data_IF_396360590390
#
_entry.id   IF_396360590390
#
_cell.length_a   1.000
_cell.length_b   1.000
_cell.length_c   1.000
_cell.angle_alpha   90.00
_cell.angle_beta   90.00
_cell.angle_gamma   90.00
#
_symmetry.space_group_name_H-M   'P 1'
#
loop_
_entity.id
_entity.type
_entity.pdbx_description
1 polymer ?
#
# COMPACT_ATOMS: atom_id res chain seq x y z
N UNK A 1 -17.71 44.21 10.67
CA UNK A 1 -18.20 42.82 9.96
C UNK A 1 -16.84 42.10 9.73
N UNK A 2 -16.34 41.24 10.48
CA UNK A 2 -15.25 40.59 10.25
C UNK A 2 -15.38 39.19 9.31
N UNK A 3 -14.65 39.33 8.23
CA UNK A 3 -15.30 38.25 7.12
C UNK A 3 -14.52 37.42 8.05
N UNK A 4 -15.08 36.04 8.74
CA UNK A 4 -14.33 34.55 8.83
C UNK A 4 -13.69 33.73 7.77
N UNK A 5 -12.55 34.55 7.76
CA UNK A 5 -11.94 33.32 6.50
C UNK A 5 -11.97 32.22 6.86
N UNK A 6 -12.68 31.43 6.20
CA UNK A 6 -12.39 30.06 6.63
C UNK A 6 -11.16 29.39 6.36
N UNK A 7 -10.45 29.00 6.81
CA UNK A 7 -9.20 28.26 6.94
C UNK A 7 -9.34 27.34 7.05
N UNK A 8 -9.03 26.17 5.89
CA UNK A 8 -9.30 25.15 6.05
C UNK A 8 -8.03 24.48 6.85
N UNK A 9 -8.50 23.84 7.92
CA UNK A 9 -7.05 22.93 8.74
C UNK A 9 -6.48 22.03 8.04
N UNK A 10 -5.03 23.14 8.12
CA UNK A 10 -4.08 22.66 7.25
C UNK A 10 -3.91 21.04 7.50
N UNK A 11 -3.91 19.98 7.00
CA UNK A 11 -4.07 18.11 7.00
C UNK A 11 -3.19 17.84 7.68
N UNK A 12 -2.83 17.85 8.54
CA UNK A 12 -2.25 17.24 10.08
C UNK A 12 -1.88 15.72 9.70
N UNK A 13 -0.20 15.63 8.74
CA UNK A 13 0.18 14.45 9.36
C UNK A 13 0.65 14.54 10.70
N UNK A 14 0.05 12.60 10.33
CA UNK A 14 0.69 12.00 11.27
C UNK A 14 2.29 11.73 11.48
N UNK A 15 2.90 11.49 13.27
CA UNK A 15 4.56 11.28 12.91
C UNK A 15 5.47 10.23 12.00
N UNK A 16 3.89 9.45 11.95
CA UNK A 16 5.11 8.21 11.01
C UNK A 16 4.80 8.32 9.82
N UNK A 17 4.26 9.35 8.98
CA UNK A 17 3.90 10.18 8.03
C UNK A 17 5.58 10.60 7.43
N UNK A 18 6.04 10.12 6.66
CA UNK A 18 7.00 10.92 5.49
C UNK A 18 6.97 12.27 5.33
N UNK A 19 5.48 12.50 4.50
CA UNK A 19 5.43 13.93 4.44
C UNK A 19 5.70 13.94 2.61
N UNK A 20 5.83 12.66 2.29
CA UNK A 20 6.69 12.88 1.05
C UNK A 20 5.70 13.10 -0.14
N UNK A 21 6.00 12.76 -1.88
CA UNK A 21 4.85 12.83 -2.61
C UNK A 21 3.52 11.48 -2.56
N UNK A 22 4.00 10.90 -1.66
CA UNK A 22 3.10 9.53 -1.49
C UNK A 22 2.26 9.96 -0.78
N UNK A 23 1.98 10.78 0.19
CA UNK A 23 1.17 11.65 1.22
C UNK A 23 0.37 11.92 0.45
N UNK A 24 -1.45 11.68 -0.60
CA UNK A 24 -1.98 12.04 -0.72
C UNK A 24 -3.03 13.09 0.35
N UNK A 25 -3.13 12.64 1.50
CA UNK A 25 -3.61 13.43 2.46
C UNK A 25 -2.65 15.31 2.90
N UNK A 26 -1.85 14.68 2.62
CA UNK A 26 -1.36 16.07 2.89
C UNK A 26 -1.75 17.61 2.20
N UNK A 27 -2.17 17.48 0.67
CA UNK A 27 -2.77 17.73 0.26
C UNK A 27 -4.62 18.20 0.22
N UNK A 28 -4.78 17.83 1.31
CA UNK A 28 -6.34 17.74 2.10
C UNK A 28 -7.24 17.74 1.04
N UNK A 29 -6.99 16.62 0.17
CA UNK A 29 -7.72 16.13 -0.57
C UNK A 29 -8.83 14.98 0.00
N UNK A 30 -10.27 14.83 0.32
CA UNK A 30 -11.14 13.90 0.73
C UNK A 30 -10.58 12.35 1.44
N UNK A 31 -10.27 12.03 -0.52
CA UNK A 31 -9.72 10.34 -0.19
C UNK A 31 -8.39 10.32 0.01
N UNK A 32 -7.49 11.72 0.80
CA UNK A 32 -6.37 11.19 1.02
C UNK A 32 -5.87 10.36 1.87
N UNK A 33 -4.22 9.66 1.81
CA UNK A 33 -4.04 8.54 2.16
C UNK A 33 -3.05 9.23 2.96
N UNK A 34 -2.47 8.65 4.45
CA UNK A 34 -0.92 8.86 5.21
C UNK A 34 -0.52 7.84 4.35
N UNK A 35 0.75 7.59 4.49
CA UNK A 35 1.64 6.23 3.86
C UNK A 35 2.90 6.20 4.71
N UNK A 36 3.56 5.34 4.94
CA UNK A 36 4.80 5.25 5.71
C UNK A 36 5.86 4.89 4.64
N UNK A 37 7.20 5.55 5.08
CA UNK A 37 8.28 5.19 4.46
C UNK A 37 8.02 3.66 4.32
N UNK A 38 8.21 3.22 3.12
CA UNK A 38 8.56 1.66 2.62
C UNK A 38 9.53 0.93 3.44
N UNK A 39 9.20 -0.41 4.13
CA UNK A 39 10.42 -1.40 4.32
C UNK A 39 10.43 -2.55 2.94
N UNK A 40 11.43 -2.19 2.84
CA UNK A 40 12.36 -2.86 1.71
C UNK A 40 13.26 -4.29 2.12
N UNK A 41 12.89 -5.03 1.81
CA UNK A 41 13.46 -6.43 1.74
C UNK A 41 14.08 -7.03 0.50
N UNK A 42 15.19 -6.87 0.05
CA UNK A 42 15.93 -7.60 -1.12
C UNK A 42 16.23 -8.78 -0.90
N UNK A 43 16.01 -9.57 -1.93
CA UNK A 43 16.15 -11.22 -1.96
C UNK A 43 16.63 -11.89 -3.39
N UNK A 44 17.38 -12.82 -3.22
CA UNK A 44 17.81 -12.99 -4.50
C UNK A 44 17.25 -13.31 -5.80
N UNK A 45 16.33 -13.35 -5.55
CA UNK A 45 14.33 -13.49 -6.63
C UNK A 45 14.04 -11.93 -6.47
N UNK A 46 14.27 -10.66 -6.26
CA UNK A 46 13.89 -9.26 -6.41
C UNK A 46 13.66 -8.58 -5.20
N UNK A 47 12.13 -8.16 -4.53
CA UNK A 47 12.20 -7.39 -3.36
C UNK A 47 10.75 -7.37 -2.95
N UNK A 48 11.12 -7.09 -1.97
CA UNK A 48 9.38 -7.01 -1.13
C UNK A 48 9.07 -6.00 -0.53
N UNK A 49 8.41 -5.06 -0.64
CA UNK A 49 8.03 -3.62 -0.44
C UNK A 49 7.01 -3.31 0.91
N UNK A 50 7.03 -2.95 1.76
CA UNK A 50 5.58 -2.50 2.42
C UNK A 50 5.53 -1.53 3.23
N UNK A 51 4.15 -0.78 3.29
CA UNK A 51 3.94 0.12 3.46
C UNK A 51 3.00 0.44 4.42
N UNK A 52 2.52 0.94 5.99
CA UNK A 52 0.85 1.30 6.34
C UNK A 52 0.91 2.17 5.64
N UNK A 53 -0.52 2.15 4.98
CA UNK A 53 -1.61 3.16 4.72
C UNK A 53 -2.57 3.47 5.32
N UNK A 54 -2.92 4.58 6.15
CA UNK A 54 -4.06 5.17 6.55
C UNK A 54 -4.53 6.37 5.88
N UNK A 55 -5.96 6.02 5.57
CA UNK A 55 -6.66 6.72 4.55
C UNK A 55 -7.71 7.79 5.81
N UNK A 56 -7.73 9.05 5.09
CA UNK A 56 -8.28 10.15 5.82
C UNK A 56 -9.72 9.55 6.68
N UNK A 57 -10.12 8.68 6.03
CA UNK A 57 -11.65 8.16 6.52
C UNK A 57 -11.59 6.56 5.90
N UNK A 58 -11.99 5.75 6.89
CA UNK A 58 -11.73 4.02 6.67
C UNK A 58 -10.95 3.02 7.74
N UNK A 59 -10.92 2.08 6.84
CA UNK A 59 -9.96 1.08 7.62
C UNK A 59 -8.27 1.22 7.02
N UNK A 60 -7.41 1.47 8.38
CA UNK A 60 -6.10 1.44 7.79
C UNK A 60 -5.58 -0.01 7.42
N UNK A 61 -4.63 0.23 6.35
CA UNK A 61 -4.41 -1.02 6.06
C UNK A 61 -2.79 -1.23 5.90
N UNK A 62 -2.41 -2.31 5.33
CA UNK A 62 -1.00 -2.80 4.46
C UNK A 62 -0.79 -2.79 3.45
N UNK A 63 0.18 -2.23 2.65
CA UNK A 63 0.24 -2.22 1.03
C UNK A 63 1.52 -3.08 1.18
N UNK A 64 1.47 -4.40 0.24
CA UNK A 64 2.10 -5.10 0.19
C UNK A 64 3.02 -5.03 -1.25
N UNK A 65 4.23 -4.62 -2.23
CA UNK A 65 4.56 -5.11 -3.54
C UNK A 65 5.19 -5.96 -3.27
N UNK A 66 5.13 -6.82 -4.34
CA UNK A 66 6.46 -7.96 -4.47
C UNK A 66 6.79 -7.41 -6.09
N UNK A 67 8.37 -7.53 -5.99
CA UNK A 67 8.89 -7.52 -7.40
C UNK A 67 10.21 -8.30 -7.52
N UNK A 68 9.73 -8.99 -8.70
CA UNK A 68 10.32 -10.62 -9.57
C UNK A 68 10.78 -10.40 -10.10
N UNK A 69 12.36 -10.22 -10.30
CA UNK A 69 13.17 -10.41 -11.11
C UNK A 69 13.02 -11.73 -11.87
N UNK A 70 12.63 -11.54 -13.23
CA UNK A 70 12.40 -12.80 -14.36
C UNK A 70 13.60 -12.42 -15.17
N UNK A 71 13.98 -13.64 -16.14
CA UNK A 71 14.88 -13.73 -16.96
C UNK A 71 14.62 -13.55 -18.43
N UNK A 72 15.28 -12.18 -18.82
CA UNK A 72 14.47 -11.37 -20.08
C UNK A 72 14.12 -12.73 -21.05
N UNK A 73 14.53 -13.52 -21.66
CA UNK A 73 14.92 -14.47 -22.67
C UNK A 73 13.31 -15.22 -22.31
N UNK A 74 13.21 -15.55 -20.98
CA UNK A 74 11.91 -16.27 -20.78
C UNK A 74 10.71 -15.31 -19.87
N UNK A 75 10.64 -14.16 -20.45
CA UNK A 75 9.82 -13.17 -19.76
C UNK A 75 8.51 -13.48 -19.88
N UNK A 76 8.08 -13.45 -21.41
CA UNK A 76 6.16 -13.38 -21.48
C UNK A 76 6.31 -14.96 -21.03
N UNK A 77 6.64 -15.95 -20.99
CA UNK A 77 5.61 -17.17 -21.14
C UNK A 77 6.06 -17.51 -19.36
N UNK A 78 7.42 -16.85 -18.75
CA UNK A 78 7.26 -17.24 -17.33
C UNK A 78 6.26 -16.12 -16.59
N UNK A 79 6.22 -14.81 -17.11
CA UNK A 79 5.35 -13.90 -16.42
C UNK A 79 3.92 -14.25 -16.64
N UNK A 80 3.29 -14.94 -17.71
CA UNK A 80 2.28 -15.31 -17.78
C UNK A 80 1.74 -16.41 -16.50
N UNK A 81 2.73 -17.14 -16.38
CA UNK A 81 2.58 -18.60 -15.93
C UNK A 81 2.47 -18.30 -14.63
N UNK A 82 3.35 -17.00 -14.19
CA UNK A 82 3.37 -16.72 -12.47
C UNK A 82 2.25 -16.07 -11.59
N UNK A 83 2.28 -15.20 -13.17
CA UNK A 83 1.00 -14.55 -12.36
C UNK A 83 -0.43 -14.96 -11.47
N UNK A 84 -0.73 -16.24 -12.10
CA UNK A 84 -1.91 -17.09 -10.95
C UNK A 84 -1.43 -17.70 -10.16
N UNK A 85 -0.07 -18.28 -10.10
CA UNK A 85 0.30 -19.25 -9.18
C UNK A 85 1.02 -18.34 -7.88
N UNK A 86 1.33 -16.59 -7.36
CA UNK A 86 1.17 -15.90 -7.27
C UNK A 86 0.13 -15.24 -6.59
N UNK A 87 -1.03 -15.51 -7.16
CA UNK A 87 -2.60 -14.56 -6.21
C UNK A 87 -2.68 -16.20 -5.76
N UNK A 88 -2.87 -17.52 -5.90
CA UNK A 88 -3.02 -18.51 -5.70
C UNK A 88 -2.00 -18.56 -4.41
N UNK A 89 -0.90 -18.23 -4.09
CA UNK A 89 0.22 -18.56 -3.08
C UNK A 89 -0.48 -17.65 -1.66
N UNK A 90 -0.42 -16.11 -2.26
CA UNK A 90 -1.22 -14.81 -1.63
C UNK A 90 -2.34 -15.58 -0.97
N UNK A 91 -3.59 -15.52 -1.71
CA UNK A 91 -4.91 -16.39 -1.34
C UNK A 91 -4.83 -17.39 0.17
N UNK A 92 -3.51 -18.59 -0.36
CA UNK A 92 -3.68 -19.74 0.76
C UNK A 92 -3.32 -18.60 2.08
N UNK A 93 -2.04 -18.15 1.62
CA UNK A 93 -1.20 -16.88 3.15
C UNK A 93 -2.15 -16.61 3.60
N UNK A 94 -3.17 -15.48 3.15
CA UNK A 94 -4.45 -14.85 3.55
C UNK A 94 -5.39 -15.68 4.44
N UNK A 95 -5.90 -16.38 3.98
CA UNK A 95 -6.63 -17.21 4.14
C UNK A 95 -6.20 -18.48 5.71
N UNK A 96 -4.82 -18.66 5.24
CA UNK A 96 -4.47 -19.40 6.85
C UNK A 96 -4.17 -18.24 8.03
N UNK A 97 -3.32 -16.94 7.77
CA UNK A 97 -3.43 -16.14 8.77
C UNK A 97 -4.89 -15.60 9.24
N UNK A 98 -6.00 -15.24 8.40
CA UNK A 98 -7.04 -14.45 8.97
C UNK A 98 -8.80 -15.84 9.12
N UNK A 99 -8.20 -16.95 10.00
CA UNK A 99 -9.10 -17.80 10.05
C UNK A 99 -9.96 -16.96 10.91
N UNK A 100 -11.37 -16.97 10.30
CA UNK A 100 -12.86 -16.30 11.04
C UNK A 100 -13.36 -14.82 9.95
N UNK A 101 -12.91 -14.51 8.79
CA UNK A 101 -13.87 -13.62 8.28
C UNK A 101 -14.95 -14.42 7.26
N UNK A 102 -15.74 -15.08 8.18
CA UNK A 102 -16.81 -15.70 7.57
C UNK A 102 -17.55 -13.89 7.13
N UNK A 103 -18.01 -14.19 5.75
CA UNK A 103 -18.82 -12.93 5.18
C UNK A 103 -20.33 -13.12 6.01
N UNK A 104 -21.00 -12.38 6.58
CA UNK A 104 -21.61 -11.78 6.75
C UNK A 104 -22.48 -10.99 6.01
#
# INVERSE_FOLDING_TARGET
>A
MIRRHWMRARPSCPSWCPQDHRCTARHGYPSGEHRSAPIIWHTGYGAIHVAAVAPLTGTPRIEMTTVLRLDPDRYTDHARALVPSVDRAVRAVLSAALPGRETT
#
